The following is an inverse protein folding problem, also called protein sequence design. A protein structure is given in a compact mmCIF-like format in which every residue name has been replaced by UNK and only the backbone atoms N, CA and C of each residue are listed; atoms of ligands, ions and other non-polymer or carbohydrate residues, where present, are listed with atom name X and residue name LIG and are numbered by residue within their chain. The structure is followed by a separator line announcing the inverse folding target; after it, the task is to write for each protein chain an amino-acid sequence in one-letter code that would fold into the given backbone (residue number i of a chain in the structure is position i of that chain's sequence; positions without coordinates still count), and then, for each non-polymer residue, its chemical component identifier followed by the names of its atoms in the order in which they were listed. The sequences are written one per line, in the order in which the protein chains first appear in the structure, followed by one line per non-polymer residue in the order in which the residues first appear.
data_IF_334691010337
#
_entry.id   IF_334691010337
#
_cell.length_a   1.000
_cell.length_b   1.000
_cell.length_c   1.000
_cell.angle_alpha   90.00
_cell.angle_beta   90.00
_cell.angle_gamma   90.00
#
_symmetry.space_group_name_H-M   'P 1'
#
loop_
_entity.id
_entity.type
_entity.pdbx_description
1 polymer ?
#
# COMPACT_ATOMS: atom_id res chain seq x y z
N UNK A 1 -4.57 -5.44 13.39
CA UNK A 1 -4.71 -4.83 13.65
C UNK A 1 -5.77 -3.98 12.46
N UNK A 2 -4.78 -3.78 11.64
CA UNK A 2 -5.55 -3.18 9.92
C UNK A 2 -7.02 -4.06 9.49
N UNK A 3 -6.30 -5.20 9.59
CA UNK A 3 -7.47 -6.28 9.55
C UNK A 3 -9.13 -5.94 9.71
N UNK A 4 -8.81 -6.33 11.25
CA UNK A 4 -9.79 -6.05 12.06
C UNK A 4 -10.73 -4.87 11.75
N UNK A 5 -9.86 -3.81 11.25
CA UNK A 5 -10.61 -2.10 11.20
C UNK A 5 -11.60 -2.27 9.98
N UNK A 6 -10.42 -3.03 9.38
CA UNK A 6 -11.35 -3.01 7.60
C UNK A 6 -12.39 -3.93 7.37
N UNK A 7 -12.62 -5.24 8.22
CA UNK A 7 -13.63 -6.21 8.56
C UNK A 7 -14.00 -6.67 10.00
N UNK A 8 -14.73 -5.78 10.58
CA UNK A 8 -15.10 -5.65 11.96
C UNK A 8 -16.10 -7.25 12.14
N UNK A 9 -16.31 -7.70 11.06
CA UNK A 9 -17.70 -8.77 11.09
C UNK A 9 -16.70 -10.35 11.07
N UNK A 10 -14.83 -10.03 11.10
CA UNK A 10 -13.61 -10.90 10.73
C UNK A 10 -12.63 -10.81 12.14
N UNK A 11 -13.12 -9.75 13.34
CA UNK A 11 -12.80 -9.35 14.24
C UNK A 11 -11.95 -10.27 14.79
N UNK A 12 -12.86 -11.64 15.50
CA UNK A 12 -12.48 -12.43 15.75
C UNK A 12 -11.46 -13.96 15.66
N UNK A 13 -11.68 -13.66 14.23
CA UNK A 13 -11.07 -14.26 13.65
C UNK A 13 -9.01 -13.73 13.09
N UNK A 14 -9.33 -12.39 13.17
CA UNK A 14 -8.22 -11.90 13.01
C UNK A 14 -6.85 -12.55 13.19
N UNK A 15 -6.63 -12.72 14.43
CA UNK A 15 -5.20 -13.63 14.88
C UNK A 15 -5.56 -14.93 14.57
N UNK A 16 -6.48 -15.65 13.76
CA UNK A 16 -6.12 -16.68 13.36
C UNK A 16 -6.25 -16.96 11.63
N UNK A 17 -5.82 -15.49 11.43
CA UNK A 17 -5.56 -15.08 9.85
C UNK A 17 -4.26 -14.82 9.61
N UNK A 18 -3.50 -16.24 9.02
CA UNK A 18 -1.97 -16.25 8.42
C UNK A 18 -2.10 -15.63 6.77
N UNK A 19 -1.11 -15.42 6.25
CA UNK A 19 -0.69 -15.12 5.28
C UNK A 19 -0.89 -15.97 4.12
N UNK A 20 -1.58 -16.88 4.24
CA UNK A 20 -1.54 -18.14 3.18
C UNK A 20 -3.16 -18.45 3.48
N UNK A 21 -4.15 -17.61 4.43
CA UNK A 21 -5.44 -17.74 4.44
C UNK A 21 -6.09 -17.04 3.49
N UNK A 22 -7.02 -17.24 2.34
CA UNK A 22 -8.16 -16.33 1.90
C UNK A 22 -9.20 -16.48 2.81
N UNK A 23 -9.54 -15.19 3.14
CA UNK A 23 -10.83 -15.02 3.68
C UNK A 23 -12.24 -14.59 2.69
N UNK A 24 -13.19 -15.55 2.45
CA UNK A 24 -14.34 -15.24 1.53
C UNK A 24 -14.85 -14.52 2.46
N UNK A 25 -15.31 -13.11 2.08
CA UNK A 25 -16.32 -11.84 1.92
C UNK A 25 -17.50 -12.51 1.89
N UNK A 26 -18.71 -11.95 2.78
CA UNK A 26 -19.87 -12.23 2.40
C UNK A 26 -20.67 -11.43 1.21
N UNK A 27 -21.44 -11.70 0.64
CA UNK A 27 -22.26 -11.11 -0.04
C UNK A 27 -21.38 -11.35 -1.66
N UNK A 28 -20.62 -12.45 -1.67
CA UNK A 28 -19.53 -12.25 -3.23
C UNK A 28 -18.92 -10.60 -3.13
N UNK A 29 -18.23 -10.38 -2.10
CA UNK A 29 -17.38 -9.33 -2.12
C UNK A 29 -16.03 -9.30 -2.88
N UNK A 30 -15.69 -11.00 -2.74
CA UNK A 30 -14.24 -11.34 -3.20
C UNK A 30 -13.79 -11.61 -1.90
N UNK A 31 -12.33 -11.77 -2.11
CA UNK A 31 -11.42 -12.47 -0.71
C UNK A 31 -10.83 -11.24 -0.42
N UNK A 32 -10.24 -11.63 0.88
CA UNK A 32 -9.57 -10.91 1.79
C UNK A 32 -8.09 -11.91 2.71
N UNK A 33 -7.09 -10.99 2.73
CA UNK A 33 -6.02 -11.66 3.48
C UNK A 33 -5.15 -10.67 3.92
N UNK A 34 -4.34 -10.83 4.97
CA UNK A 34 -3.18 -10.17 5.57
C UNK A 34 -1.72 -11.05 4.98
N UNK A 35 -1.03 -10.01 4.16
CA UNK A 35 0.05 -10.72 3.59
C UNK A 35 1.72 -10.14 3.82
N UNK A 36 1.02 -9.47 5.13
CA UNK A 36 2.21 -9.33 6.36
C UNK A 36 2.53 -7.91 5.80
N UNK A 37 4.09 -7.27 6.38
CA UNK A 37 4.65 -5.99 6.65
C UNK A 37 5.72 -6.31 5.73
N UNK A 38 6.15 -5.36 4.90
CA UNK A 38 7.50 -5.02 3.88
C UNK A 38 7.29 -5.73 2.64
N UNK A 39 8.32 -5.64 1.70
CA UNK A 39 8.79 -5.80 0.29
C UNK A 39 8.65 -7.37 0.29
N UNK A 40 9.20 -7.72 1.43
CA UNK A 40 9.36 -9.62 1.06
C UNK A 40 8.66 -10.29 1.62
N UNK A 41 7.98 -10.11 2.41
CA UNK A 41 6.61 -10.80 3.02
C UNK A 41 5.31 -10.44 1.90
N UNK A 42 5.73 -9.25 1.69
CA UNK A 42 4.48 -8.92 0.82
C UNK A 42 4.10 -10.19 -0.51
N UNK A 43 5.27 -9.55 -1.11
CA UNK A 43 5.35 -10.13 -2.58
C UNK A 43 5.72 -11.79 -2.48
N UNK A 44 5.99 -12.31 -1.78
CA UNK A 44 6.11 -13.79 -1.56
C UNK A 44 5.07 -14.29 -1.44
N UNK A 45 4.43 -14.04 -0.13
CA UNK A 45 2.53 -14.09 0.08
C UNK A 45 1.60 -14.13 -1.04
N UNK A 46 2.16 -12.68 -1.34
CA UNK A 46 0.99 -12.08 -2.60
C UNK A 46 1.09 -13.48 -4.02
N UNK A 47 2.10 -13.52 -4.41
CA UNK A 47 2.63 -14.78 -5.11
C UNK A 47 2.02 -15.72 -5.20
N UNK A 48 2.06 -16.11 -4.28
CA UNK A 48 1.63 -17.46 -3.58
C UNK A 48 0.55 -17.69 -3.41
N UNK A 49 -0.39 -16.62 -2.84
CA UNK A 49 -1.88 -17.02 -2.78
C UNK A 49 -2.32 -16.76 -4.40
N UNK A 50 -1.77 -15.98 -5.60
CA UNK A 50 -2.47 -16.01 -6.53
C UNK A 50 -1.95 -17.15 -7.39
N UNK A 51 -0.83 -17.47 -7.11
CA UNK A 51 -0.49 -19.07 -7.69
C UNK A 51 -1.40 -20.36 -7.31
N UNK A 52 -1.74 -20.09 -5.74
CA UNK A 52 -2.40 -21.34 -5.14
C UNK A 52 -3.83 -20.93 -5.43
N UNK A 53 -4.34 -19.96 -5.76
CA UNK A 53 -5.62 -20.13 -5.92
C UNK A 53 -5.73 -20.37 -7.25
N UNK A 54 -5.31 -19.79 -8.60
CA UNK A 54 -5.76 -20.19 -9.48
C UNK A 54 -5.17 -21.85 -9.61
N UNK A 55 -4.50 -22.81 -9.22
CA UNK A 55 -4.37 -24.25 -9.15
C UNK A 55 -5.67 -24.71 -8.52
N UNK A 56 -5.95 -24.28 -7.62
CA UNK A 56 -7.90 -24.39 -7.33
C UNK A 56 -8.99 -24.26 -8.30
N UNK A 57 -8.56 -23.53 -9.21
CA UNK A 57 -9.70 -22.47 -10.40
C UNK A 57 -9.91 -21.58 -9.82
N UNK A 58 -9.64 -21.11 -8.84
CA UNK A 58 -10.42 -19.31 -8.46
C UNK A 58 -9.38 -18.34 -9.25
N UNK A 59 -10.02 -17.77 -10.31
CA UNK A 59 -9.57 -16.69 -10.94
C UNK A 59 -9.92 -15.39 -10.50
N UNK A 60 -9.33 -14.84 -10.13
CA UNK A 60 -9.45 -13.13 -9.41
C UNK A 60 -8.93 -12.14 -10.84
N UNK A 61 -10.02 -11.46 -10.74
CA UNK A 61 -10.53 -10.25 -11.70
C UNK A 61 -9.16 -9.09 -11.29
N UNK A 62 -8.64 -8.70 -10.49
CA UNK A 62 -7.92 -7.47 -9.64
C UNK A 62 -7.88 -7.69 -8.30
N UNK A 63 -6.71 -7.07 -7.89
CA UNK A 63 -6.40 -7.31 -6.53
C UNK A 63 -6.35 -5.60 -6.20
N UNK A 64 -6.54 -5.95 -4.83
CA UNK A 64 -6.82 -4.57 -4.03
C UNK A 64 -5.67 -4.23 -2.96
N UNK A 65 -4.44 -3.62 -3.31
CA UNK A 65 -3.76 -3.23 -1.72
C UNK A 65 -4.32 -2.24 -1.15
N UNK A 66 -4.77 -2.41 0.24
CA UNK A 66 -5.55 -1.77 1.03
C UNK A 66 -4.36 -1.53 2.29
N UNK A 67 -4.11 -0.38 3.00
CA UNK A 67 -3.55 0.08 3.85
C UNK A 67 -3.52 1.27 4.19
N UNK A 68 -2.41 2.09 5.46
CA UNK A 68 -1.87 3.16 5.85
C UNK A 68 -0.68 3.66 5.40
N UNK A 69 -0.52 4.94 5.27
CA UNK A 69 0.72 5.51 4.56
C UNK A 69 1.18 6.64 5.26
N UNK A 70 2.33 7.16 5.59
CA UNK A 70 3.05 8.42 5.70
C UNK A 70 2.48 9.47 4.44
N UNK A 71 2.35 10.54 4.71
CA UNK A 71 2.63 11.67 3.38
C UNK A 71 3.75 12.59 3.53
N UNK A 72 4.56 13.20 2.74
CA UNK A 72 5.16 14.06 2.71
C UNK A 72 4.95 15.52 2.71
N UNK A 73 5.51 16.01 3.60
CA UNK A 73 5.27 17.49 3.26
C UNK A 73 5.26 18.26 2.24
N UNK A 74 4.31 19.27 2.36
CA UNK A 74 4.30 19.85 0.75
C UNK A 74 3.47 19.55 -0.20
N UNK A 75 3.19 18.21 -0.53
CA UNK A 75 2.81 17.41 -1.89
C UNK A 75 1.06 17.53 -1.76
N UNK A 76 0.52 18.50 -0.81
CA UNK A 76 -0.78 18.76 -0.89
C UNK A 76 -1.67 17.09 -0.66
N UNK A 77 -0.68 16.50 -0.12
CA UNK A 77 -1.78 15.48 1.16
C UNK A 77 -1.59 15.26 2.38
N UNK A 78 -2.84 15.32 2.84
CA UNK A 78 -3.19 15.41 4.18
C UNK A 78 -3.06 14.60 4.90
N UNK A 79 -3.16 14.14 6.45
CA UNK A 79 -3.37 13.33 7.27
C UNK A 79 -5.32 12.59 7.21
N UNK A 80 -5.47 11.37 7.29
CA UNK A 80 -6.79 11.29 7.18
C UNK A 80 -7.33 11.40 4.92
N UNK A 81 -6.66 11.38 4.48
CA UNK A 81 -6.85 11.86 3.18
C UNK A 81 -7.09 10.18 2.76
N UNK A 82 -7.36 9.64 2.30
CA UNK A 82 -7.54 8.34 1.24
C UNK A 82 -6.85 9.09 -0.45
N UNK A 83 -6.22 8.32 -0.48
CA UNK A 83 -5.93 8.57 -2.30
C UNK A 83 -5.29 6.67 -2.92
N UNK A 84 -5.78 6.92 -4.09
CA UNK A 84 -5.06 5.95 -4.66
C UNK A 84 -3.54 6.27 -5.54
N UNK A 85 -3.41 4.93 -5.48
CA UNK A 85 -1.48 5.19 -5.91
C UNK A 85 -1.73 4.67 -7.18
N UNK A 86 -1.06 5.83 -8.01
CA UNK A 86 -1.14 5.25 -9.28
C UNK A 86 0.09 4.57 -9.88
N UNK A 87 1.27 4.69 -8.94
CA UNK A 87 2.89 4.30 -9.31
C UNK A 87 3.32 4.49 -8.26
N UNK A 88 4.36 3.14 -8.15
CA UNK A 88 5.86 2.92 -6.69
C UNK A 88 7.12 3.61 -7.63
N UNK A 89 7.57 3.55 -6.72
CA UNK A 89 9.13 3.08 -6.47
C UNK A 89 9.52 3.10 -5.09
N UNK A 90 10.60 1.63 -5.45
CA UNK A 90 11.72 1.21 -4.14
C UNK A 90 12.48 2.43 -3.36
N UNK A 91 12.11 2.93 -2.42
CA UNK A 91 13.22 4.09 -1.93
C UNK A 91 14.05 4.26 -1.85
N UNK A 92 14.48 2.63 -1.18
CA UNK A 92 16.07 2.40 -0.64
C UNK A 92 16.55 1.19 -1.71
N UNK A 93 16.44 1.52 -3.10
CA UNK A 93 16.98 0.62 -3.97
C UNK A 93 17.85 1.52 -4.91
N UNK A 94 19.32 1.72 -4.86
CA UNK A 94 20.04 2.76 -5.38
C UNK A 94 21.72 2.37 -4.48
N UNK A 95 22.30 3.02 -4.96
CA UNK A 95 23.67 3.23 -4.60
C UNK A 95 23.97 4.99 -4.21
N UNK A 96 25.23 4.69 -3.07
CA UNK A 96 25.35 6.21 -2.36
C UNK A 96 26.98 6.53 -2.73
N UNK A 97 26.78 7.77 -2.35
CA UNK A 97 28.51 8.23 -3.24
C UNK A 97 29.19 8.63 -1.68
N UNK A 98 30.16 9.08 -1.90
CA UNK A 98 31.01 9.25 -0.79
C UNK A 98 30.98 10.27 -0.09
N UNK A 99 30.36 11.66 -0.64
CA UNK A 99 29.81 12.58 -0.13
C UNK A 99 28.28 12.80 0.39
N UNK A 100 27.65 11.13 0.28
CA UNK A 100 26.63 11.05 0.56
C UNK A 100 25.59 11.36 -0.27
N UNK A 101 25.25 11.79 -1.05
CA UNK A 101 24.20 11.82 -2.56
C UNK A 101 23.65 10.10 -3.22
N UNK A 102 22.58 9.96 -2.45
CA UNK A 102 21.97 9.06 -3.40
C UNK A 102 21.21 8.94 -4.88
N UNK A 103 21.89 7.98 -5.36
CA UNK A 103 21.31 7.52 -6.77
C UNK A 103 20.80 6.52 -7.07
N UNK A 104 19.51 6.20 -7.27
CA UNK A 104 18.17 5.50 -7.20
C UNK A 104 18.05 4.17 -8.65
N UNK A 105 18.09 3.08 -8.68
CA UNK A 105 18.11 2.71 -9.72
C UNK A 105 16.84 2.46 -9.83
N UNK A 106 16.28 2.50 -11.53
CA UNK A 106 15.01 2.26 -12.15
C UNK A 106 14.07 1.17 -11.37
N UNK A 107 13.00 1.69 -10.62
CA UNK A 107 12.56 0.74 -9.87
C UNK A 107 10.88 0.80 -9.77
N UNK A 108 10.51 1.78 -10.30
CA UNK A 108 8.82 2.18 -10.53
C UNK A 108 8.03 1.25 -11.43
N UNK A 109 6.72 0.94 -10.65
CA UNK A 109 6.15 0.05 -11.32
C UNK A 109 4.71 0.74 -10.98
N UNK A 110 3.94 0.64 -11.89
CA UNK A 110 2.50 1.08 -11.98
C UNK A 110 1.43 0.20 -11.93
N UNK A 111 0.19 1.20 -10.78
CA UNK A 111 -1.00 0.39 -10.90
C UNK A 111 -1.76 0.17 -12.31
N UNK A 112 -2.95 -0.29 -12.40
CA UNK A 112 -3.88 -0.52 -13.14
C UNK A 112 -4.54 1.08 -13.47
N UNK A 113 -4.78 1.69 -14.35
CA UNK A 113 -5.44 3.08 -14.74
C UNK A 113 -6.54 2.90 -13.91
N UNK A 114 -6.74 4.13 -13.77
CA UNK A 114 -7.88 4.56 -12.78
C UNK A 114 -9.10 4.71 -13.25
N UNK A 115 -8.78 4.69 -14.71
CA UNK A 115 -10.66 4.10 -15.18
C UNK A 115 -10.86 2.87 -15.62
N UNK A 116 -10.31 1.79 -14.95
CA UNK A 116 -10.37 1.03 -14.85
C UNK A 116 -11.09 0.27 -13.64
N UNK A 117 -10.89 0.97 -12.68
CA UNK A 117 -11.04 0.92 -11.32
C UNK A 117 -13.01 1.08 -10.98
N UNK A 118 -13.55 0.63 -9.97
CA UNK A 118 -14.77 1.10 -9.64
C UNK A 118 -15.11 2.77 -9.27
N UNK A 119 -16.09 3.44 -10.10
CA UNK A 119 -16.38 4.57 -10.01
C UNK A 119 -16.30 5.31 -9.18
N UNK A 120 -16.38 5.04 -8.16
CA UNK A 120 -16.08 5.50 -6.69
C UNK A 120 -14.67 6.01 -5.81
N UNK A 121 -13.99 4.77 -6.59
CA UNK A 121 -12.27 4.99 -6.75
C UNK A 121 -11.96 6.07 -7.60
N UNK A 122 -12.42 6.09 -8.81
CA UNK A 122 -11.98 6.77 -9.93
C UNK A 122 -11.48 8.24 -8.84
N UNK A 123 -12.98 8.66 -8.40
CA UNK A 123 -12.49 9.59 -7.45
C UNK A 123 -11.43 10.01 -6.68
N UNK A 124 -10.95 9.10 -6.14
CA UNK A 124 -9.67 9.72 -5.20
C UNK A 124 -8.42 10.13 -6.01
N UNK A 125 -7.72 10.97 -4.88
CA UNK A 125 -6.73 11.85 -5.13
C UNK A 125 -6.33 10.97 -6.18
N UNK A 126 -5.05 11.37 -6.73
CA UNK A 126 -4.13 10.40 -7.31
C UNK A 126 -2.81 10.68 -6.65
N UNK A 127 -2.17 9.68 -6.22
CA UNK A 127 -0.59 9.69 -5.37
C UNK A 127 0.95 9.00 -6.01
N UNK A 128 1.30 9.77 -5.83
CA UNK A 128 2.85 8.73 -6.24
C UNK A 128 3.48 8.44 -5.06
N UNK A 129 3.76 7.22 -4.89
CA UNK A 129 4.01 6.31 -3.62
C UNK A 129 5.06 5.80 -3.78
N UNK A 130 6.06 5.75 -2.45
CA UNK A 130 7.51 5.49 -2.14
C UNK A 130 7.48 4.31 -1.16
N UNK A 131 7.93 3.24 -1.76
CA UNK A 131 7.92 1.54 -0.80
C UNK A 131 9.36 1.75 0.00
N UNK A 132 9.04 1.85 1.08
CA UNK A 132 10.62 1.71 1.75
C UNK A 132 10.63 0.44 2.67
N UNK A 133 12.03 0.42 3.25
CA UNK A 133 12.05 -0.87 4.20
C UNK A 133 12.23 -0.28 5.35
N UNK A 134 12.69 1.55 5.31
CA UNK A 134 12.90 1.96 6.64
C UNK A 134 12.07 3.08 6.90
N UNK A 135 11.11 3.46 7.66
CA UNK A 135 10.40 5.01 7.58
C UNK A 135 10.78 5.43 7.46
N UNK A 136 10.24 7.29 7.32
CA UNK A 136 11.19 7.85 7.35
C UNK A 136 10.95 8.79 8.60
N UNK A 137 12.13 9.43 9.41
CA UNK A 137 12.13 9.28 10.75
C UNK A 137 12.80 11.07 11.10
N UNK A 138 13.06 11.41 9.92
CA UNK A 138 13.35 13.30 10.17
C UNK A 138 13.31 13.66 8.60
N UNK A 139 13.26 15.18 8.98
CA UNK A 139 12.60 16.04 7.92
C UNK A 139 13.67 15.99 6.61
N UNK A 140 14.97 15.81 6.99
CA UNK A 140 15.62 15.88 6.06
C UNK A 140 15.83 15.02 5.29
N UNK A 141 15.52 13.28 5.85
CA UNK A 141 14.86 12.28 4.70
C UNK A 141 13.94 12.21 3.92
N UNK A 142 12.97 12.94 4.82
CA UNK A 142 11.63 13.38 4.34
C UNK A 142 11.90 14.16 3.05
N UNK A 143 12.32 15.30 2.92
CA UNK A 143 12.74 16.03 1.64
C UNK A 143 13.19 15.27 0.59
N UNK A 144 14.42 14.45 1.21
CA UNK A 144 15.53 14.01 0.13
C UNK A 144 14.63 13.13 -0.55
N UNK A 145 13.72 12.35 0.04
CA UNK A 145 12.83 11.05 -0.60
C UNK A 145 12.13 11.50 -1.70
N UNK A 146 11.36 12.44 -0.90
CA UNK A 146 10.16 13.42 -1.84
C UNK A 146 10.53 13.93 -3.14
N UNK A 147 11.58 14.50 -3.14
CA UNK A 147 12.42 15.25 -4.13
C UNK A 147 13.25 14.29 -5.57
N UNK A 148 13.96 13.47 -4.66
CA UNK A 148 14.43 12.17 -5.29
C UNK A 148 13.32 11.38 -6.13
N UNK A 149 11.84 10.66 -5.91
CA UNK A 149 11.46 9.74 -6.47
C UNK A 149 10.30 10.73 -6.56
N UNK A 150 10.17 12.17 -6.53
CA UNK A 150 9.02 12.95 -6.70
C UNK A 150 7.76 12.26 -5.73
N UNK A 151 8.08 11.44 -4.97
CA UNK A 151 7.05 10.88 -4.38
C UNK A 151 5.80 11.88 -3.31
N UNK A 152 4.81 11.61 -3.13
CA UNK A 152 3.69 12.24 -2.78
C UNK A 152 3.52 11.63 -1.04
N UNK A 153 3.66 10.00 -1.32
CA UNK A 153 3.59 9.16 0.42
C UNK A 153 4.37 8.33 0.33
N UNK A 154 4.69 7.61 1.58
CA UNK A 154 5.62 6.40 1.56
C UNK A 154 4.66 5.65 2.48
N UNK A 155 4.98 4.08 1.99
CA UNK A 155 4.42 2.64 2.77
C UNK A 155 5.66 1.59 2.49
N UNK A 156 5.21 0.70 3.11
CA UNK A 156 5.78 -0.70 3.05
C UNK A 156 5.97 -1.67 2.14
N UNK A 157 4.89 -1.31 1.12
CA UNK A 157 4.35 -2.59 0.53
C UNK A 157 4.46 -2.65 -1.00
N UNK A 158 3.58 -1.05 -1.24
CA UNK A 158 3.06 -0.79 -2.60
C UNK A 158 3.50 -1.44 -3.86
N UNK A 159 4.74 -1.18 -3.92
CA UNK A 159 5.64 -1.53 -5.21
C UNK A 159 5.85 -3.03 -4.74
N UNK A 160 5.97 -3.79 -4.40
CA UNK A 160 6.18 -5.08 -4.13
C UNK A 160 4.52 -5.77 -4.46
N UNK A 161 3.71 -5.46 -4.37
CA UNK A 161 2.36 -6.00 -4.54
C UNK A 161 2.25 -5.51 -5.82
N UNK A 162 2.04 -4.34 -6.33
CA UNK A 162 2.28 -3.93 -7.82
C UNK A 162 3.05 -4.88 -8.54
N UNK A 163 4.32 -5.12 -8.13
CA UNK A 163 5.22 -6.23 -9.21
C UNK A 163 5.09 -7.34 -9.37
N UNK A 164 4.29 -7.90 -7.97
CA UNK A 164 4.05 -9.67 -7.82
C UNK A 164 2.72 -9.33 -8.74
N UNK A 165 1.63 -8.76 -9.05
CA UNK A 165 0.21 -8.75 -9.56
C UNK A 165 0.54 -8.36 -11.06
N UNK A 166 1.79 -7.67 -11.79
CA UNK A 166 2.33 -7.31 -13.16
C UNK A 166 2.95 -8.88 -13.34
N UNK A 167 3.53 -9.44 -12.54
CA UNK A 167 4.27 -10.47 -12.89
C UNK A 167 2.96 -11.77 -13.17
N UNK A 168 2.07 -11.95 -13.13
CA UNK A 168 0.51 -12.51 -12.92
C UNK A 168 0.17 -11.89 -14.07
N UNK A 169 0.13 -10.52 -14.91
CA UNK A 169 -1.15 -10.40 -15.62
C UNK A 169 -2.02 -9.93 -14.51
N UNK A 170 -1.94 -9.45 -13.02
CA UNK A 170 -3.42 -9.24 -12.53
C UNK A 170 -3.61 -7.65 -12.75
N UNK A 171 -4.70 -7.22 -13.03
CA UNK A 171 -5.17 -6.10 -12.76
C UNK A 171 -4.84 -5.69 -11.31
N UNK A 172 -4.52 -4.31 -10.79
CA UNK A 172 -3.89 -3.86 -9.12
C UNK A 172 -4.43 -2.98 -9.21
N UNK A 173 -5.38 -2.19 -7.96
CA UNK A 173 -5.61 -1.00 -7.53
C UNK A 173 -4.79 -0.82 -5.85
N UNK A 174 -4.12 0.04 -5.63
CA UNK A 174 -3.59 0.54 -4.52
C UNK A 174 -4.14 1.67 -4.00
N UNK A 175 -4.76 1.28 -2.75
CA UNK A 175 -5.14 2.52 -1.88
C UNK A 175 -4.95 2.60 -0.37
N UNK A 176 -4.27 3.83 -0.26
CA UNK A 176 -3.91 3.88 0.96
C UNK A 176 -4.81 5.36 1.70
N UNK A 177 -4.98 5.25 3.31
CA UNK A 177 -5.09 6.31 3.99
C UNK A 177 -3.92 6.85 5.03
N UNK A 178 -4.21 8.00 4.95
CA UNK A 178 -2.75 8.51 5.23
C UNK A 178 -2.95 8.50 6.71
N UNK A 179 -1.86 7.87 7.70
CA UNK A 179 -1.99 7.70 9.18
C UNK A 179 -1.19 9.24 9.64
N UNK A 180 -0.23 9.61 8.75
CA UNK A 180 1.00 10.41 9.36
C UNK A 180 1.46 11.29 8.57
N UNK A 181 1.94 12.65 9.35
CA UNK A 181 3.18 13.22 8.25
C UNK A 181 4.53 12.15 8.15
N UNK A 182 5.24 12.01 6.93
CA UNK A 182 6.17 11.43 6.95
C UNK A 182 7.48 12.13 7.18
N UNK A 183 7.77 12.28 8.49
CA UNK A 183 8.68 13.93 9.11
C UNK A 183 9.34 12.64 10.29
N UNK A 184 9.79 14.01 11.19
CA UNK A 184 10.43 13.72 12.25
C UNK A 184 9.19 12.42 13.39
N UNK A 185 9.77 11.43 13.80
CA UNK A 185 8.81 10.18 13.84
C UNK A 185 7.74 10.42 15.66
N UNK A 186 6.76 10.97 15.56
CA UNK A 186 6.18 11.69 16.97
C UNK A 186 5.01 10.18 16.39
N UNK A 187 5.27 9.26 17.20
CA UNK A 187 4.43 8.04 17.10
C UNK A 187 3.01 8.64 18.20
N UNK A 188 2.51 9.58 18.90
CA UNK A 188 1.71 9.68 19.73
C UNK A 188 0.73 10.67 18.53
N UNK A 189 1.40 11.11 17.56
CA UNK A 189 0.30 12.24 16.59
C UNK A 189 -0.02 11.16 15.93
N UNK A 190 0.12 9.89 15.50
CA UNK A 190 -0.28 8.94 14.49
C UNK A 190 -1.69 9.30 14.52
N UNK A 191 -2.41 8.98 13.45
CA UNK A 191 -3.99 8.95 13.48
C UNK A 191 -4.51 7.39 12.67
N UNK A 192 -3.85 6.64 13.35
CA UNK A 192 -3.84 5.22 12.74
C UNK A 192 -5.36 4.78 12.60
N UNK A 193 -5.67 4.88 13.70
CA UNK A 193 -7.64 3.99 13.72
C UNK A 193 -8.33 5.25 12.56
N UNK A 194 -8.16 6.16 13.19
CA UNK A 194 -9.22 7.19 12.15
C UNK A 194 -8.36 6.80 10.74
N UNK A 195 -7.51 6.78 10.25
CA UNK A 195 -7.18 6.05 8.73
C UNK A 195 -7.83 5.14 8.39
N UNK A 196 -7.51 4.04 8.83
CA UNK A 196 -8.58 3.11 8.85
C UNK A 196 -9.74 2.86 8.36
N UNK A 197 -10.62 3.65 9.81
CA UNK A 197 -12.17 4.15 9.50
C UNK A 197 -12.23 4.83 8.24
N UNK A 198 -11.49 6.13 7.76
CA UNK A 198 -11.34 6.20 6.64
C UNK A 198 -11.67 5.59 5.36
N UNK A 199 -10.61 4.62 5.07
CA UNK A 199 -10.15 3.60 4.09
C UNK A 199 -11.82 2.83 4.37
N UNK A 200 -12.00 2.21 5.21
CA UNK A 200 -13.06 1.83 4.93
C UNK A 200 -14.11 1.92 4.86
N UNK A 201 -14.85 3.13 5.06
CA UNK A 201 -15.33 3.69 4.39
C UNK A 201 -15.74 4.34 2.99
N UNK A 202 -14.32 4.08 2.60
CA UNK A 202 -13.91 4.57 1.17
C UNK A 202 -14.12 3.27 0.46
N UNK A 203 -14.00 2.04 0.84
CA UNK A 203 -14.15 1.09 -0.21
C UNK A 203 -15.34 0.38 -0.08
N UNK A 204 -16.10 -0.04 1.59
CA UNK A 204 -17.05 -0.53 1.24
C UNK A 204 -18.18 0.36 1.69
N UNK A 205 -18.10 1.59 1.14
CA UNK A 205 -19.51 2.98 1.90
C UNK A 205 -20.08 2.72 3.05
#
# INVERSE_FOLDING_TARGET
MEFASCFPEYADSADEITSDKLIELSENRGYACILGMGILSFSTNLTYLISAAKQQGIHFTAVYILGVCGAYPGRGINVLDVVRVDSESVGDMGYQEKDGSFFPFPSAVRATAAEHAPAHLQKLKSAVGLTVNCCTGTEELALLRSKTFDADIENMEGAAGIAACMAHNMPVFEIRAVCNMATTRDRASWKFQEALLALRKTIFG
#
